data_IF_479426977830
#
_entry.id   IF_479426977830
#
_cell.length_a   1.000
_cell.length_b   1.000
_cell.length_c   1.000
_cell.angle_alpha   90.00
_cell.angle_beta   90.00
_cell.angle_gamma   90.00
#
_symmetry.space_group_name_H-M   'P 1'
#
loop_
_entity.id
_entity.type
_entity.pdbx_description
1 polymer ?
#
# COMPACT_ATOMS: atom_id res chain seq x y z
N UNK A 1 -7.80 -4.83 69.21
CA UNK A 1 -7.71 -4.98 68.26
C UNK A 1 -7.22 -4.12 67.16
N UNK A 2 -6.41 -3.55 66.57
CA UNK A 2 -5.29 -3.01 65.79
C UNK A 2 -5.50 -3.73 64.88
N UNK A 3 -6.28 -3.43 63.79
CA UNK A 3 -6.36 -4.54 62.28
C UNK A 3 -5.48 -3.69 61.47
N UNK A 4 -4.71 -4.25 60.74
CA UNK A 4 -3.69 -3.08 60.70
C UNK A 4 -4.27 -2.50 59.32
N UNK A 5 -4.45 -1.15 59.09
CA UNK A 5 -4.23 0.10 58.38
C UNK A 5 -3.66 -0.02 56.82
N UNK A 6 -2.55 -1.04 57.06
CA UNK A 6 -1.69 -1.13 56.03
C UNK A 6 -2.64 -2.48 54.89
N UNK A 7 -3.28 -2.98 55.61
CA UNK A 7 -3.94 -4.24 54.78
C UNK A 7 -5.36 -3.91 54.05
N UNK A 8 -5.86 -2.90 54.57
CA UNK A 8 -6.91 -2.00 53.79
C UNK A 8 -6.21 -0.80 52.73
N UNK A 9 -5.28 -0.66 53.10
CA UNK A 9 -4.70 0.31 51.73
C UNK A 9 -3.87 -0.99 50.51
N UNK A 10 -3.60 -2.08 51.23
CA UNK A 10 -3.19 -2.73 49.84
C UNK A 10 -4.26 -3.66 49.24
N UNK A 11 -5.25 -3.82 50.28
CA UNK A 11 -6.42 -4.19 49.09
C UNK A 11 -7.19 -3.12 48.08
N UNK A 12 -7.11 -1.52 48.59
CA UNK A 12 -7.53 -0.21 47.77
C UNK A 12 -6.47 -0.61 46.46
N UNK A 13 -5.38 -0.49 46.94
CA UNK A 13 -4.25 -0.33 45.99
C UNK A 13 -4.09 -1.47 44.87
N UNK A 14 -4.68 -3.07 45.18
CA UNK A 14 -4.60 -3.98 44.91
C UNK A 14 -5.97 -3.70 43.24
N UNK A 15 -7.15 -3.15 43.88
CA UNK A 15 -8.17 -2.83 43.31
C UNK A 15 -8.19 -2.30 42.60
N UNK A 16 -7.49 -1.02 42.45
CA UNK A 16 -7.30 0.42 41.32
C UNK A 16 -5.95 -0.39 40.62
N UNK A 17 -5.27 -0.92 40.99
CA UNK A 17 -3.93 -1.40 39.75
C UNK A 17 -4.35 -2.59 38.75
N UNK A 18 -5.58 -3.41 39.62
CA UNK A 18 -5.27 -4.04 38.30
C UNK A 18 -6.39 -4.58 37.46
N UNK A 19 -7.60 -2.86 37.21
CA UNK A 19 -8.04 -2.56 36.03
C UNK A 19 -6.80 -1.51 35.17
N UNK A 20 -5.80 -0.83 36.00
CA UNK A 20 -4.80 -0.01 34.95
C UNK A 20 -4.48 -0.79 34.56
N UNK A 21 -3.79 -2.21 35.04
CA UNK A 21 -3.02 -2.97 34.39
C UNK A 21 -3.52 -3.72 33.63
N UNK A 22 -4.92 -4.06 33.65
CA UNK A 22 -5.57 -4.50 32.41
C UNK A 22 -5.83 -3.36 31.19
N UNK A 23 -5.95 -2.24 31.25
CA UNK A 23 -6.04 -1.34 30.39
C UNK A 23 -4.72 -0.95 29.61
N UNK A 24 -3.69 -1.00 30.65
CA UNK A 24 -2.47 -0.90 29.62
C UNK A 24 -2.31 -2.05 29.23
N UNK A 25 -2.40 -3.73 29.27
CA UNK A 25 -2.42 -4.66 28.58
C UNK A 25 -3.33 -4.46 27.53
N UNK A 26 -4.21 -3.97 27.29
CA UNK A 26 -5.37 -3.91 25.79
C UNK A 26 -4.76 -2.78 25.54
N UNK A 27 -3.86 -2.05 26.02
CA UNK A 27 -3.34 -0.80 25.03
C UNK A 27 -1.95 -1.21 24.31
N UNK A 28 -0.94 -1.84 25.16
CA UNK A 28 0.33 -2.46 24.74
C UNK A 28 -0.39 -3.71 23.78
N UNK A 29 -1.34 -4.14 23.56
CA UNK A 29 -1.87 -5.16 22.57
C UNK A 29 -2.27 -4.28 21.16
N UNK A 30 -2.85 -3.61 21.25
CA UNK A 30 -2.93 -2.44 19.84
C UNK A 30 -1.77 -2.11 19.36
N UNK A 31 -0.95 -1.72 20.26
CA UNK A 31 0.60 -1.14 20.35
C UNK A 31 1.02 -2.20 19.42
N UNK A 32 1.32 -3.26 19.84
CA UNK A 32 2.06 -4.28 18.85
C UNK A 32 1.20 -4.70 18.14
N UNK A 33 -0.32 -4.72 17.66
CA UNK A 33 -0.36 -5.34 16.60
C UNK A 33 -0.14 -3.64 15.52
N UNK A 34 -0.42 -2.59 15.85
CA UNK A 34 -0.10 -1.49 14.81
C UNK A 34 1.28 -1.54 14.26
N UNK A 35 2.14 -1.80 15.32
CA UNK A 35 3.68 -2.11 14.68
C UNK A 35 3.84 -3.58 14.12
N UNK A 36 3.70 -4.61 14.05
CA UNK A 36 3.48 -5.46 13.46
C UNK A 36 2.94 -4.97 11.69
N UNK A 37 1.62 -4.64 12.20
CA UNK A 37 1.24 -3.99 11.05
C UNK A 37 2.00 -2.85 9.57
N UNK A 38 2.73 -2.38 10.53
CA UNK A 38 3.60 -1.50 10.37
C UNK A 38 5.48 -1.94 10.08
N UNK A 39 5.46 -3.52 10.39
CA UNK A 39 6.39 -3.93 10.15
C UNK A 39 6.51 -4.61 8.57
N UNK A 40 5.33 -5.43 8.24
CA UNK A 40 4.38 -5.78 7.23
C UNK A 40 4.45 -5.03 6.53
N UNK A 41 3.77 -4.18 5.93
CA UNK A 41 4.26 -2.59 5.02
C UNK A 41 5.44 -2.53 4.68
N UNK A 42 6.26 -2.48 6.06
CA UNK A 42 8.06 -1.85 5.39
C UNK A 42 8.07 -3.03 4.77
N UNK A 43 8.19 -4.40 5.24
CA UNK A 43 8.42 -5.70 4.35
C UNK A 43 8.29 -5.61 2.85
N UNK A 44 6.97 -5.58 2.65
CA UNK A 44 6.32 -5.64 1.56
C UNK A 44 6.96 -4.31 0.53
N UNK A 45 6.98 -3.08 1.15
CA UNK A 45 7.73 -1.98 0.19
C UNK A 45 8.98 -2.11 -0.23
N UNK A 46 10.06 -2.54 0.90
CA UNK A 46 11.36 -2.92 0.59
C UNK A 46 11.34 -4.10 -0.41
N UNK A 47 10.52 -5.25 -0.38
CA UNK A 47 10.49 -6.00 -1.62
C UNK A 47 9.53 -5.57 -2.84
N UNK A 48 9.07 -4.74 -3.01
CA UNK A 48 8.26 -3.89 -3.94
C UNK A 48 9.69 -3.45 -4.73
N UNK A 49 10.61 -2.29 -3.92
CA UNK A 49 11.57 -1.70 -4.63
C UNK A 49 12.70 -2.61 -4.74
N UNK A 50 13.21 -3.91 -4.08
CA UNK A 50 14.08 -4.71 -4.46
C UNK A 50 13.57 -5.62 -6.28
N UNK A 51 12.22 -5.58 -6.14
CA UNK A 51 11.57 -6.08 -7.25
C UNK A 51 11.43 -4.72 -8.49
N UNK A 52 11.46 -3.96 -8.24
CA UNK A 52 11.18 -2.53 -8.97
C UNK A 52 11.15 -2.76 -10.21
N UNK A 53 12.46 -3.24 -10.42
CA UNK A 53 12.99 -3.29 -11.93
C UNK A 53 12.47 -4.33 -13.00
N UNK A 54 11.71 -5.22 -12.29
CA UNK A 54 10.94 -6.41 -12.84
C UNK A 54 9.43 -5.70 -13.77
N UNK A 55 8.75 -4.87 -12.68
CA UNK A 55 7.69 -3.91 -13.34
C UNK A 55 7.88 -2.68 -13.94
N UNK A 56 8.96 -1.88 -13.89
CA UNK A 56 9.56 -1.15 -14.61
C UNK A 56 9.89 -1.32 -16.24
N UNK A 57 10.91 -2.64 -16.03
CA UNK A 57 10.80 -3.48 -17.27
C UNK A 57 9.36 -3.57 -18.19
N UNK A 58 8.17 -3.59 -17.64
CA UNK A 58 6.72 -4.15 -18.52
C UNK A 58 6.16 -2.70 -18.63
N UNK A 59 6.44 -1.97 -18.14
CA UNK A 59 6.46 -0.48 -18.31
C UNK A 59 6.78 0.57 -18.57
N UNK A 60 7.97 0.67 -18.69
CA UNK A 60 8.92 1.28 -19.73
C UNK A 60 9.01 0.71 -21.40
N UNK A 61 7.79 0.02 -21.65
CA UNK A 61 7.67 -0.67 -22.70
C UNK A 61 6.47 -0.02 -23.03
N UNK A 62 5.34 0.39 -22.14
CA UNK A 62 3.97 0.61 -22.46
C UNK A 62 4.33 1.98 -22.33
N UNK A 63 5.39 3.01 -21.70
CA UNK A 63 6.39 4.05 -21.31
C UNK A 63 6.30 4.70 -23.18
N UNK A 64 6.90 3.86 -23.53
CA UNK A 64 7.46 4.08 -24.80
C UNK A 64 6.74 4.20 -25.88
N UNK A 65 5.11 3.55 -26.10
CA UNK A 65 3.89 3.61 -26.68
C UNK A 65 3.27 4.58 -26.59
N UNK A 66 3.49 5.06 -25.05
CA UNK A 66 2.94 6.29 -24.75
C UNK A 66 3.13 7.65 -25.11
N UNK A 67 4.34 7.55 -25.39
CA UNK A 67 5.04 9.03 -25.35
C UNK A 67 5.65 9.03 -26.93
N UNK A 68 5.30 7.98 -27.44
CA UNK A 68 5.83 7.89 -29.24
C UNK A 68 4.01 8.18 -29.91
N UNK A 69 3.26 8.35 -29.19
CA UNK A 69 1.91 8.14 -29.69
C UNK A 69 1.00 9.47 -30.04
N UNK A 70 1.40 10.69 -31.14
CA UNK A 70 1.72 12.03 -31.54
C UNK A 70 -0.04 12.24 -31.53
N UNK A 71 -1.17 11.08 -30.96
CA UNK A 71 -2.27 11.31 -30.87
C UNK A 71 -2.97 10.99 -29.78
N UNK A 72 -3.23 11.77 -28.53
CA UNK A 72 -3.49 11.11 -27.42
C UNK A 72 -5.02 10.44 -27.57
N UNK A 73 -5.81 10.63 -28.54
CA UNK A 73 -7.25 10.86 -28.62
C UNK A 73 -6.98 9.48 -29.37
N UNK A 74 -6.55 8.78 -29.70
CA UNK A 74 -5.90 7.44 -30.41
C UNK A 74 -6.60 6.51 -29.34
N UNK A 75 -7.23 5.76 -29.62
CA UNK A 75 -7.63 4.51 -28.65
C UNK A 75 -6.26 3.64 -28.55
N UNK A 76 -5.96 3.08 -26.99
CA UNK A 76 -4.85 2.28 -26.77
C UNK A 76 -5.25 1.08 -27.39
N UNK A 77 -4.36 0.56 -27.86
CA UNK A 77 -4.44 -1.12 -28.40
C UNK A 77 -4.39 -1.82 -27.20
N UNK A 78 -5.29 -3.00 -27.60
CA UNK A 78 -5.98 -3.98 -26.56
C UNK A 78 -4.74 -4.68 -26.09
N UNK A 79 -4.08 -5.18 -26.66
CA UNK A 79 -2.68 -5.85 -26.16
C UNK A 79 -1.63 -5.41 -25.14
N UNK A 80 -2.01 -3.71 -25.29
CA UNK A 80 -1.15 -3.08 -24.46
C UNK A 80 -1.49 -3.16 -23.35
N UNK A 81 -3.10 -2.38 -23.18
CA UNK A 81 -4.32 -2.86 -21.95
C UNK A 81 -4.54 -4.09 -21.56
N UNK A 82 -4.38 -5.31 -21.85
CA UNK A 82 -3.80 -6.64 -21.18
C UNK A 82 -2.62 -6.58 -20.46
N UNK A 83 -1.89 -5.97 -21.18
CA UNK A 83 -0.14 -6.16 -20.44
C UNK A 83 -0.03 -5.12 -19.71
N UNK A 84 -0.61 -4.12 -19.55
CA UNK A 84 -0.49 -3.44 -18.33
C UNK A 84 -1.76 -3.94 -17.24
N UNK A 85 -3.24 -4.08 -17.57
CA UNK A 85 -3.87 -5.20 -16.52
C UNK A 85 -3.27 -6.35 -15.72
N UNK A 86 -2.39 -6.69 -16.32
CA UNK A 86 -1.30 -8.14 -15.54
C UNK A 86 -0.38 -7.34 -14.83
N UNK A 87 0.41 -6.47 -15.36
CA UNK A 87 1.41 -5.78 -14.44
C UNK A 87 0.55 -5.11 -13.26
N UNK A 88 -0.98 -4.40 -13.22
CA UNK A 88 -1.02 -3.73 -12.44
C UNK A 88 -1.44 -4.74 -11.14
N UNK A 89 -2.37 -5.88 -11.32
CA UNK A 89 -2.94 -6.37 -10.81
C UNK A 89 -2.03 -7.52 -10.17
N UNK A 90 -0.46 -7.77 -10.65
CA UNK A 90 0.62 -8.41 -9.95
C UNK A 90 1.07 -7.82 -8.98
N UNK A 91 1.60 -6.26 -9.58
CA UNK A 91 1.60 -5.52 -8.23
C UNK A 91 0.61 -5.39 -6.56
N UNK A 92 -1.00 -5.32 -7.20
CA UNK A 92 -1.53 -5.37 -6.15
C UNK A 92 -1.47 -6.90 -5.19
N UNK A 93 -1.91 -7.84 -5.97
CA UNK A 93 -1.44 -9.03 -5.25
C UNK A 93 -0.85 -9.83 -4.79
N UNK A 94 0.68 -9.10 -5.22
CA UNK A 94 2.02 -9.22 -4.42
C UNK A 94 1.98 -8.27 -3.16
N UNK A 95 1.84 -7.17 -3.49
CA UNK A 95 2.08 -6.42 -2.20
C UNK A 95 1.03 -5.72 -1.78
N UNK A 96 -0.29 -6.21 -1.23
CA UNK A 96 -1.61 -5.56 -1.19
C UNK A 96 -1.29 -4.49 -0.01
N UNK A 97 -0.55 -4.83 1.61
CA UNK A 97 -0.76 -3.43 2.33
C UNK A 97 0.24 -2.70 1.53
N UNK A 98 1.51 -2.39 0.96
CA UNK A 98 2.48 -1.48 0.41
C UNK A 98 1.35 -0.63 -0.65
N UNK A 99 0.48 -1.34 -1.57
CA UNK A 99 -0.46 -0.54 -2.21
C UNK A 99 -1.59 0.29 -1.59
N UNK A 100 -2.43 -1.00 -0.54
CA UNK A 100 -3.47 -0.01 0.05
C UNK A 100 -3.22 1.03 1.40
N UNK A 101 -1.91 1.11 1.87
CA UNK A 101 -1.64 2.08 2.85
C UNK A 101 -1.24 3.12 1.72
N UNK A 102 -0.99 2.82 0.44
CA UNK A 102 -0.53 4.13 -0.24
C UNK A 102 -1.46 4.53 -1.02
N UNK A 103 -2.49 5.55 -0.58
CA UNK A 103 -3.73 5.94 -1.29
C UNK A 103 -3.48 6.51 -2.47
N UNK A 104 -1.88 7.14 -2.71
CA UNK A 104 -2.13 8.06 -4.85
C UNK A 104 -1.97 6.30 -5.32
N UNK A 105 -0.90 5.89 -4.74
CA UNK A 105 -0.65 4.47 -5.31
C UNK A 105 -2.05 3.78 -5.64
N UNK A 106 -2.93 3.06 -4.89
CA UNK A 106 -4.04 2.64 -4.67
C UNK A 106 -5.27 3.25 -5.62
N UNK A 107 -5.41 4.79 -5.58
CA UNK A 107 -6.32 5.54 -6.27
C UNK A 107 -5.60 5.26 -7.69
N UNK A 108 -5.16 5.16 -8.34
CA UNK A 108 -4.02 5.33 -9.63
C UNK A 108 -4.47 4.21 -10.26
N UNK A 109 -4.26 2.94 -9.26
CA UNK A 109 -4.19 1.77 -9.86
C UNK A 109 -5.45 0.79 -10.00
N UNK A 110 -5.94 1.29 -8.68
CA UNK A 110 -7.70 1.20 -9.66
C UNK A 110 -8.12 1.65 -10.54
N UNK A 111 -8.06 3.56 -10.77
CA UNK A 111 -8.34 3.85 -11.94
C UNK A 111 -7.83 3.09 -13.09
N UNK A 112 -6.62 3.01 -13.25
CA UNK A 112 -6.02 2.19 -14.05
C UNK A 112 -6.54 0.61 -15.29
N UNK A 113 -6.89 0.15 -13.54
CA UNK A 113 -6.88 -0.81 -14.21
C UNK A 113 -8.62 -1.10 -14.57
N UNK A 114 -9.37 -0.22 -13.97
CA UNK A 114 -10.71 0.07 -14.29
C UNK A 114 -11.05 0.47 -15.94
N UNK A 115 -9.96 1.56 -16.44
CA UNK A 115 -9.88 1.95 -17.50
C UNK A 115 -9.52 0.93 -18.57
N UNK A 116 -8.38 -0.41 -18.02
CA UNK A 116 -7.93 -1.35 -18.88
C UNK A 116 -9.33 -2.28 -19.26
N UNK A 117 -10.45 -2.29 -18.21
CA UNK A 117 -11.35 -3.05 -18.56
C UNK A 117 -12.46 -2.46 -19.45
N UNK A 118 -12.32 -1.12 -19.95
CA UNK A 118 -13.20 -1.05 -21.20
C UNK A 118 -12.90 -0.94 -22.14
N UNK A 119 -14.09 -1.06 -23.19
CA UNK A 119 -13.84 -1.20 -24.47
C UNK A 119 -13.17 -0.76 -25.57
N UNK A 120 -13.05 1.08 -24.86
CA UNK A 120 -12.42 1.79 -25.91
C UNK A 120 -12.04 2.83 -24.49
N UNK A 121 -10.44 3.00 -24.70
CA UNK A 121 -10.18 3.55 -23.96
C UNK A 121 -8.83 4.37 -24.75
N UNK A 122 -8.90 5.88 -24.08
CA UNK A 122 -7.64 6.74 -25.12
C UNK A 122 -6.31 6.93 -24.12
N UNK A 123 -5.37 7.20 -25.40
CA UNK A 123 -4.35 7.39 -24.32
C UNK A 123 -4.51 8.53 -23.40
N UNK A 124 -5.15 9.79 -23.50
CA UNK A 124 -5.12 10.76 -22.87
C UNK A 124 -5.97 10.39 -21.38
N UNK A 125 -6.29 9.36 -21.84
CA UNK A 125 -6.95 8.79 -20.18
C UNK A 125 -6.19 7.87 -19.36
N UNK A 126 -5.04 7.36 -20.07
CA UNK A 126 -4.28 6.38 -19.57
C UNK A 126 -3.32 6.75 -18.85
N UNK A 127 -2.80 8.27 -19.79
CA UNK A 127 -1.37 8.82 -19.65
C UNK A 127 -0.87 9.53 -18.05
N UNK A 128 -2.37 10.01 -17.77
CA UNK A 128 -1.84 10.55 -16.58
C UNK A 128 -1.91 9.84 -15.03
N UNK A 129 -3.13 8.56 -14.82
CA UNK A 129 -2.57 7.53 -13.95
C UNK A 129 -1.29 6.73 -14.16
N UNK A 130 -1.37 6.14 -15.53
CA UNK A 130 0.26 5.63 -15.83
C UNK A 130 1.44 6.04 -14.84
N UNK A 131 1.44 7.60 -15.78
CA UNK A 131 2.85 8.49 -15.35
C UNK A 131 2.74 8.40 -13.66
N UNK A 132 1.85 8.61 -12.95
CA UNK A 132 1.62 8.56 -11.31
C UNK A 132 2.31 7.13 -10.58
N UNK A 133 1.77 5.62 -11.12
CA UNK A 133 2.14 4.47 -11.09
C UNK A 133 3.75 4.47 -11.46
N UNK A 134 3.77 5.24 -12.33
CA UNK A 134 5.49 4.76 -13.32
C UNK A 134 6.44 5.48 -12.01
N UNK A 135 6.16 6.86 -11.95
CA UNK A 135 6.65 7.62 -10.97
C UNK A 135 6.86 7.13 -9.53
N UNK A 136 6.07 6.60 -8.46
CA UNK A 136 5.80 6.04 -7.53
C UNK A 136 6.88 4.84 -7.64
N UNK A 137 6.46 3.61 -8.39
CA UNK A 137 7.39 2.81 -8.37
C UNK A 137 9.46 3.17 -9.29
N UNK A 138 9.42 3.87 -9.85
CA UNK A 138 10.29 4.48 -10.74
C UNK A 138 11.49 5.51 -8.85
N UNK A 139 10.49 5.76 -8.70
CA UNK A 139 11.32 6.62 -7.07
C UNK A 139 11.85 6.22 -6.30
N UNK A 140 11.15 5.05 -6.13
CA UNK A 140 11.59 3.58 -5.17
C UNK A 140 12.68 2.86 -5.69
N UNK A 141 13.08 3.24 -6.89
CA UNK A 141 14.41 2.76 -7.26
C UNK A 141 15.46 3.60 -6.97
N UNK A 142 15.49 4.86 -7.05
CA UNK A 142 16.39 5.61 -6.46
C UNK A 142 17.04 5.90 -5.39
N UNK A 143 15.51 5.17 -3.94
CA UNK A 143 15.94 5.79 -2.74
C UNK A 143 16.78 4.62 -1.82
N UNK A 144 17.89 4.08 -2.58
CA UNK A 144 18.93 3.92 -1.19
C UNK A 144 20.26 4.62 -1.75
#
# INVERSE_FOLDING_TARGET
>A
MLGIPWLEWLEIFNTITTPIAFIITIYTFNVARATSDKLEETREISRLNAESNLFLGHLDAIKIVIDKNDNLKNEVPKNILASLYNTLTDIETRYPRATQNNTTLNENLQKLTDLCKQEHTTFEEVTKPFKSIYNIISIRKDGI
#
